data_IF_142815640000
#
_entry.id   IF_142815640000
#
_cell.length_a   1.000
_cell.length_b   1.000
_cell.length_c   1.000
_cell.angle_alpha   90.00
_cell.angle_beta   90.00
_cell.angle_gamma   90.00
#
_symmetry.space_group_name_H-M   'P 1'
#
loop_
_entity.id
_entity.type
_entity.pdbx_description
1 polymer ?
2 non-polymer ?
3 non-polymer ?
4 water ?
#
# COMPACT_ATOMS: atom_id res chain seq x y z
N UNK A 1 3.19 3.84 -12.29
CA UNK A 1 4.39 3.10 -11.92
C UNK A 1 4.79 2.11 -13.02
N UNK A 2 6.05 1.69 -12.99
CA UNK A 2 6.53 0.67 -13.92
C UNK A 2 5.64 -0.56 -13.94
N UNK A 3 5.53 -1.19 -15.11
CA UNK A 3 4.64 -2.35 -15.23
C UNK A 3 5.04 -3.46 -14.26
N UNK A 4 6.34 -3.57 -14.02
CA UNK A 4 6.82 -4.66 -13.16
C UNK A 4 6.24 -4.53 -11.76
N UNK A 5 6.25 -3.29 -11.29
CA UNK A 5 5.72 -3.02 -9.95
C UNK A 5 4.21 -3.20 -9.94
N UNK A 6 3.52 -2.62 -10.93
CA UNK A 6 2.07 -2.77 -10.99
C UNK A 6 1.66 -4.24 -11.06
N UNK A 7 2.33 -5.01 -11.92
CA UNK A 7 1.98 -6.42 -12.06
C UNK A 7 2.21 -7.17 -10.76
N UNK A 8 3.20 -6.75 -9.98
CA UNK A 8 3.46 -7.39 -8.70
C UNK A 8 2.35 -7.14 -7.68
N UNK A 9 1.88 -5.91 -7.54
CA UNK A 9 0.71 -5.58 -6.73
C UNK A 9 -0.49 -6.41 -7.17
N UNK A 10 -0.75 -6.51 -8.47
CA UNK A 10 -1.89 -7.28 -8.97
C UNK A 10 -1.76 -8.76 -8.63
N UNK A 11 -0.56 -9.33 -8.78
CA UNK A 11 -0.32 -10.72 -8.45
C UNK A 11 -0.69 -11.04 -7.01
N UNK A 12 -0.45 -10.07 -6.13
CA UNK A 12 -0.50 -10.35 -4.70
C UNK A 12 -1.66 -9.62 -4.03
N UNK A 13 -2.56 -9.12 -4.87
CA UNK A 13 -3.58 -8.18 -4.43
C UNK A 13 -4.42 -8.74 -3.30
N UNK A 14 -4.88 -9.97 -3.50
CA UNK A 14 -5.79 -10.54 -2.52
C UNK A 14 -5.14 -10.71 -1.15
N UNK A 15 -3.90 -11.17 -1.10
CA UNK A 15 -3.23 -11.31 0.19
C UNK A 15 -3.01 -9.95 0.85
N UNK A 16 -2.57 -8.98 0.05
CA UNK A 16 -2.32 -7.65 0.59
C UNK A 16 -3.58 -7.13 1.26
N UNK A 17 -4.73 -7.24 0.59
CA UNK A 17 -5.98 -6.69 1.08
C UNK A 17 -6.51 -7.50 2.25
N UNK A 18 -6.22 -8.79 2.28
CA UNK A 18 -6.72 -9.68 3.32
C UNK A 18 -6.19 -9.25 4.69
N UNK A 19 -4.92 -8.88 4.68
CA UNK A 19 -4.03 -8.88 5.82
C UNK A 19 -3.77 -7.49 6.38
N UNK A 20 -3.71 -6.45 5.56
CA UNK A 20 -3.25 -5.13 5.97
C UNK A 20 -4.27 -4.37 6.81
N UNK A 21 -3.87 -3.95 8.00
CA UNK A 21 -4.53 -2.84 8.68
C UNK A 21 -3.95 -1.53 8.17
N UNK A 22 -4.78 -0.58 7.79
CA UNK A 22 -4.29 0.57 7.04
C UNK A 22 -3.73 1.69 7.91
N UNK A 23 -4.08 1.88 9.18
CA UNK A 23 -3.82 3.15 9.84
C UNK A 23 -2.35 3.54 9.98
N UNK A 24 -1.52 2.62 10.46
CA UNK A 24 -0.10 2.87 10.68
C UNK A 24 0.68 2.93 9.37
N UNK A 25 0.35 2.02 8.45
CA UNK A 25 0.93 2.10 7.11
C UNK A 25 0.66 3.48 6.51
N UNK A 26 -0.56 3.99 6.61
CA UNK A 26 -0.85 5.26 5.95
C UNK A 26 -0.11 6.42 6.61
N UNK A 27 0.00 6.45 7.93
CA UNK A 27 0.72 7.55 8.58
C UNK A 27 2.19 7.50 8.21
N UNK A 28 2.72 6.30 8.01
CA UNK A 28 4.09 6.14 7.54
C UNK A 28 4.26 6.78 6.17
N UNK A 29 3.34 6.50 5.25
CA UNK A 29 3.45 7.05 3.91
C UNK A 29 3.21 8.56 3.91
N UNK A 30 2.32 9.06 4.75
CA UNK A 30 2.12 10.50 4.83
C UNK A 30 3.37 11.18 5.37
N UNK A 31 3.97 10.61 6.42
CA UNK A 31 5.21 11.17 6.94
C UNK A 31 6.30 11.17 5.88
N UNK A 32 6.38 10.12 5.08
CA UNK A 32 7.33 10.00 3.99
C UNK A 32 7.09 11.02 2.88
N UNK A 33 5.82 11.36 2.68
CA UNK A 33 5.41 12.31 1.69
C UNK A 33 4.69 11.77 0.48
N UNK A 34 4.24 10.52 0.48
CA UNK A 34 3.77 9.88 -0.75
C UNK A 34 2.32 9.41 -0.68
N UNK A 35 1.59 9.82 0.35
CA UNK A 35 0.16 9.64 0.47
C UNK A 35 -0.42 10.95 0.99
N UNK A 36 -1.51 11.46 0.44
CA UNK A 36 -2.01 12.73 0.98
C UNK A 36 -3.02 12.49 2.09
N UNK A 37 -3.24 13.53 2.90
CA UNK A 37 -4.27 13.40 3.94
C UNK A 37 -5.66 13.25 3.35
N UNK A 38 -5.91 13.75 2.15
CA UNK A 38 -7.22 13.53 1.54
C UNK A 38 -7.41 12.08 1.09
N UNK A 39 -6.33 11.47 0.59
CA UNK A 39 -6.36 10.07 0.23
C UNK A 39 -6.60 9.20 1.47
N UNK A 40 -5.91 9.56 2.55
CA UNK A 40 -6.04 8.86 3.81
C UNK A 40 -7.47 8.87 4.32
N UNK A 41 -8.10 10.06 4.28
CA UNK A 41 -9.48 10.15 4.76
C UNK A 41 -10.42 9.29 3.93
N UNK A 42 -10.19 9.23 2.62
CA UNK A 42 -11.04 8.38 1.78
C UNK A 42 -10.96 6.93 2.24
N UNK A 43 -9.74 6.44 2.49
CA UNK A 43 -9.55 5.10 3.02
C UNK A 43 -10.21 4.95 4.39
N UNK A 44 -9.95 5.89 5.29
CA UNK A 44 -10.46 5.83 6.65
C UNK A 44 -11.99 5.75 6.68
N UNK A 45 -12.65 6.31 5.68
CA UNK A 45 -14.11 6.36 5.67
C UNK A 45 -14.75 5.01 5.38
N UNK A 46 -14.01 4.06 4.83
CA UNK A 46 -14.60 2.75 4.53
C UNK A 46 -14.91 2.00 5.82
N UNK A 47 -16.00 1.24 5.85
CA UNK A 47 -16.56 0.72 7.10
C UNK A 47 -16.14 -0.70 7.44
N UNK A 48 -15.09 -1.23 6.81
CA UNK A 48 -14.50 -2.46 7.35
C UNK A 48 -13.01 -2.52 7.03
N UNK A 49 -12.29 -3.36 7.76
CA UNK A 49 -10.85 -3.43 7.56
C UNK A 49 -10.52 -3.88 6.14
N UNK A 50 -11.17 -4.92 5.60
CA UNK A 50 -10.92 -5.31 4.22
C UNK A 50 -11.26 -4.18 3.25
N UNK A 51 -12.35 -3.46 3.52
CA UNK A 51 -12.72 -2.41 2.57
C UNK A 51 -11.75 -1.25 2.66
N UNK A 52 -11.22 -0.96 3.84
CA UNK A 52 -10.17 0.06 3.91
C UNK A 52 -8.92 -0.37 3.16
N UNK A 53 -8.49 -1.62 3.32
CA UNK A 53 -7.29 -2.09 2.61
C UNK A 53 -7.52 -2.12 1.11
N UNK A 54 -8.72 -2.53 0.71
CA UNK A 54 -9.04 -2.51 -0.72
C UNK A 54 -8.92 -1.10 -1.26
N UNK A 55 -9.40 -0.12 -0.49
CA UNK A 55 -9.34 1.26 -1.00
C UNK A 55 -7.90 1.72 -1.14
N UNK A 56 -7.09 1.39 -0.14
CA UNK A 56 -5.68 1.78 -0.17
C UNK A 56 -4.95 1.20 -1.37
N UNK A 57 -5.16 -0.10 -1.62
CA UNK A 57 -4.46 -0.74 -2.73
C UNK A 57 -4.95 -0.15 -4.04
N UNK A 58 -6.26 0.10 -4.11
CA UNK A 58 -6.81 0.76 -5.28
C UNK A 58 -6.08 2.07 -5.54
N UNK A 59 -5.86 2.83 -4.46
CA UNK A 59 -5.15 4.10 -4.66
C UNK A 59 -3.71 3.95 -5.09
N UNK A 60 -3.02 3.04 -4.40
CA UNK A 60 -1.60 2.83 -4.67
C UNK A 60 -1.39 2.39 -6.12
N UNK A 61 -2.29 1.55 -6.65
CA UNK A 61 -2.15 1.10 -8.02
C UNK A 61 -2.11 2.25 -9.01
N UNK A 62 -2.59 3.43 -8.62
CA UNK A 62 -2.62 4.55 -9.54
C UNK A 62 -1.46 5.52 -9.33
N UNK A 63 -0.56 5.18 -8.41
CA UNK A 63 0.52 6.10 -8.08
C UNK A 63 1.82 5.78 -8.82
N UNK A 64 2.88 6.50 -8.45
CA UNK A 64 4.12 6.33 -9.20
C UNK A 64 5.06 5.39 -8.47
N UNK A 65 6.24 5.25 -9.07
CA UNK A 65 7.25 4.34 -8.57
C UNK A 65 7.61 4.73 -7.14
N UNK A 66 7.70 6.03 -6.87
CA UNK A 66 8.20 6.49 -5.58
C UNK A 66 7.20 6.11 -4.49
N UNK A 67 5.93 6.09 -4.87
CA UNK A 67 4.87 5.69 -3.96
C UNK A 67 4.87 4.19 -3.71
N UNK A 68 5.16 3.37 -4.72
CA UNK A 68 5.30 1.93 -4.50
C UNK A 68 6.39 1.67 -3.45
N UNK A 69 7.53 2.34 -3.59
CA UNK A 69 8.62 2.14 -2.66
C UNK A 69 8.22 2.61 -1.26
N UNK A 70 7.48 3.72 -1.15
CA UNK A 70 7.02 4.18 0.15
C UNK A 70 6.08 3.19 0.82
N UNK A 71 5.18 2.65 0.04
CA UNK A 71 4.30 1.58 0.50
C UNK A 71 5.09 0.36 0.95
N UNK A 72 6.05 -0.08 0.14
CA UNK A 72 6.92 -1.20 0.51
C UNK A 72 7.64 -0.96 1.83
N UNK A 73 8.20 0.24 1.97
CA UNK A 73 8.95 0.59 3.17
C UNK A 73 8.02 0.63 4.38
N UNK A 74 6.78 1.09 4.16
CA UNK A 74 5.81 1.12 5.25
C UNK A 74 5.48 -0.30 5.71
N UNK A 75 5.33 -1.22 4.77
CA UNK A 75 5.09 -2.62 5.12
C UNK A 75 6.26 -3.17 5.92
N UNK A 76 7.48 -2.86 5.49
CA UNK A 76 8.66 -3.31 6.21
C UNK A 76 8.70 -2.79 7.64
N UNK A 77 8.29 -1.54 7.81
CA UNK A 77 8.49 -0.83 9.07
C UNK A 77 7.30 -1.01 10.00
N UNK A 78 6.12 -1.36 9.50
CA UNK A 78 4.91 -1.33 10.32
C UNK A 78 4.28 -2.71 10.50
N UNK A 79 5.10 -3.75 10.33
CA UNK A 79 4.72 -5.06 10.82
C UNK A 79 4.30 -6.01 9.71
N UNK A 80 4.68 -5.75 8.47
CA UNK A 80 4.26 -6.63 7.37
C UNK A 80 5.48 -7.00 6.53
N UNK A 81 6.54 -7.46 7.20
CA UNK A 81 7.72 -7.89 6.45
C UNK A 81 7.40 -9.06 5.52
N UNK A 82 6.43 -9.89 5.84
CA UNK A 82 5.97 -10.98 4.99
C UNK A 82 5.44 -10.43 3.67
N UNK A 83 4.61 -9.39 3.76
CA UNK A 83 4.07 -8.81 2.55
C UNK A 83 5.13 -8.03 1.78
N UNK A 84 6.01 -7.32 2.50
CA UNK A 84 7.12 -6.68 1.78
C UNK A 84 7.92 -7.71 0.99
N UNK A 85 8.12 -8.91 1.53
CA UNK A 85 8.93 -9.89 0.80
C UNK A 85 8.28 -10.28 -0.53
N UNK A 86 6.96 -10.26 -0.59
CA UNK A 86 6.28 -10.54 -1.85
C UNK A 86 6.50 -9.43 -2.87
N UNK A 87 6.59 -8.17 -2.44
CA UNK A 87 6.70 -7.03 -3.33
C UNK A 87 8.14 -6.66 -3.68
N UNK A 88 9.12 -7.23 -2.99
CA UNK A 88 10.51 -6.86 -3.21
C UNK A 88 10.93 -6.95 -4.66
N UNK A 89 10.65 -8.07 -5.32
CA UNK A 89 11.17 -8.24 -6.67
C UNK A 89 10.48 -7.29 -7.64
N UNK A 90 9.38 -6.65 -7.25
CA UNK A 90 8.70 -5.67 -8.10
C UNK A 90 9.21 -4.26 -7.93
N UNK A 91 10.18 -4.03 -7.03
CA UNK A 91 10.62 -2.64 -6.83
C UNK A 91 11.15 -2.04 -8.12
N UNK A 92 10.64 -0.86 -8.43
CA UNK A 92 10.90 -0.19 -9.70
C UNK A 92 12.40 -0.14 -10.00
N UNK A 93 13.20 0.01 -8.95
X LIG B 1 -9.76 -6.98 -3.15
X LIG C 1 -3.00 9.98 9.39
X LIG D 1 9.64 5.43 5.23
X LIG E 1 -14.74 12.40 4.51
X LIG F 1 6.58 3.71 9.81
X LIG G 1 7.55 -8.92 -9.40
X LIG G 1 7.28 -9.85 -8.22
X LIG G 1 7.98 -9.36 -10.47
X LIG G 1 5.62 -9.72 -7.52
#
# INVERSE_FOLDING_TARGET
>A
MDAKARNCLLQHREALEKDIKTSYIMDHMISDGFLTISEEEKVRNEPTQQQRAAMLIKMILKKDNDSYVSFYNALLHEGYKDLAALLHDGIPVVSSS
>B hetero
1 ZN ZN
>C hetero
1 ZN ZN
>D hetero
1 ZN ZN
>E hetero
1 ZN ZN
>F hetero
1 ZN ZN
>G hetero
1 BME C1 C2 O1 S2
#
